data_IF_611085272672
#
_entry.id   IF_611085272672
#
_cell.length_a   1.000
_cell.length_b   1.000
_cell.length_c   1.000
_cell.angle_alpha   90.00
_cell.angle_beta   90.00
_cell.angle_gamma   90.00
#
_symmetry.space_group_name_H-M   'P 1'
#
loop_
_entity.id
_entity.type
_entity.pdbx_description
1 polymer ?
#
# COMPACT_ATOMS: atom_id res chain seq x y z
N UNK A 1 3.83 -22.59 6.86
CA UNK A 1 2.82 -21.64 6.91
C UNK A 1 0.94 -22.77 7.11
N UNK A 2 0.37 -22.24 7.67
CA UNK A 2 -1.07 -22.99 7.72
C UNK A 2 -1.28 -22.13 6.43
N UNK A 3 -2.22 -22.85 5.55
CA UNK A 3 -3.24 -22.60 4.54
C UNK A 3 -4.19 -22.11 4.72
N UNK A 4 -4.34 -20.41 3.74
CA UNK A 4 -5.62 -20.09 4.14
C UNK A 4 -6.69 -20.57 3.15
N UNK A 5 -7.64 -20.92 4.40
CA UNK A 5 -8.91 -21.44 3.40
C UNK A 5 -9.65 -20.82 2.74
N UNK A 6 -10.32 -21.86 1.42
CA UNK A 6 -11.37 -21.00 0.17
C UNK A 6 -12.19 -22.00 0.91
N UNK A 7 -13.48 -21.09 0.81
CA UNK A 7 -14.97 -21.85 1.21
C UNK A 7 -16.19 -21.09 0.58
N UNK A 8 -16.32 -21.26 -0.36
CA UNK A 8 -17.38 -21.68 -1.17
C UNK A 8 -18.93 -22.71 -1.29
N UNK A 9 -19.46 -22.21 -0.46
CA UNK A 9 -20.65 -23.09 -0.38
C UNK A 9 -22.48 -22.74 -1.16
N UNK A 10 -21.64 -21.51 -2.30
CA UNK A 10 -22.97 -21.31 -3.18
C UNK A 10 -22.79 -21.66 -4.30
N UNK A 11 -22.02 -21.78 -4.87
CA UNK A 11 -21.86 -22.54 -6.09
C UNK A 11 -20.55 -23.15 -6.56
N UNK A 12 -19.99 -23.24 -8.06
CA UNK A 12 -19.19 -24.05 -8.05
C UNK A 12 -17.81 -23.07 -8.38
N UNK A 13 -17.91 -21.98 -8.34
CA UNK A 13 -16.57 -21.30 -8.53
C UNK A 13 -15.23 -21.59 -7.83
N UNK A 14 -14.40 -21.51 -8.61
CA UNK A 14 -12.96 -20.81 -7.84
C UNK A 14 -12.00 -20.19 -8.44
N UNK A 15 -11.49 -19.55 -7.06
CA UNK A 15 -10.46 -18.63 -7.55
C UNK A 15 -9.87 -18.64 -8.89
N UNK A 16 -9.73 -17.30 -9.46
CA UNK A 16 -9.24 -17.14 -10.35
C UNK A 16 -7.48 -18.06 -10.58
N UNK A 17 -6.62 -18.60 -11.48
CA UNK A 17 -5.41 -19.04 -11.44
C UNK A 17 -4.60 -18.06 -11.04
N UNK A 18 -3.43 -18.14 -10.24
CA UNK A 18 -2.22 -17.10 -10.50
C UNK A 18 -0.77 -17.94 -9.25
N UNK A 19 -0.12 -17.27 -9.40
CA UNK A 19 1.16 -17.78 -8.83
C UNK A 19 1.39 -16.84 -7.62
N UNK A 20 1.30 -17.16 -6.43
CA UNK A 20 1.12 -17.19 -5.52
C UNK A 20 2.90 -16.62 -4.91
N UNK A 21 2.57 -15.41 -4.56
CA UNK A 21 4.37 -15.14 -4.12
C UNK A 21 3.90 -13.85 -3.30
N UNK A 22 4.82 -13.87 -1.89
CA UNK A 22 4.55 -12.90 -0.94
C UNK A 22 5.87 -11.88 -1.21
N UNK A 23 6.18 -11.83 -2.21
CA UNK A 23 7.50 -11.13 -2.62
C UNK A 23 6.97 -10.51 -4.56
N UNK A 24 6.92 -9.15 -3.93
CA UNK A 24 7.20 -8.81 -5.73
C UNK A 24 8.21 -9.27 -6.55
N UNK A 25 8.14 -9.32 -7.79
CA UNK A 25 8.75 -9.76 -8.86
C UNK A 25 8.88 -8.61 -9.56
N UNK A 26 10.06 -7.65 -10.03
CA UNK A 26 10.33 -6.62 -10.53
C UNK A 26 10.45 -6.94 -12.02
N UNK A 27 10.28 -6.10 -13.13
CA UNK A 27 10.79 -6.54 -14.59
C UNK A 27 11.62 -5.88 -14.92
N UNK A 28 12.44 -6.50 -15.84
CA UNK A 28 13.79 -6.32 -16.27
C UNK A 28 14.29 -4.68 -16.12
N UNK A 29 12.95 -3.93 -16.33
CA UNK A 29 13.52 -2.03 -16.33
C UNK A 29 13.36 -1.83 -15.08
N UNK A 30 12.63 -2.21 -14.37
CA UNK A 30 12.20 -2.30 -12.72
C UNK A 30 13.64 -2.48 -11.85
N UNK A 31 14.68 -3.92 -12.96
CA UNK A 31 15.65 -4.07 -11.45
C UNK A 31 16.64 -3.41 -11.97
N UNK A 32 16.98 -3.08 -13.50
CA UNK A 32 17.63 -1.55 -13.50
C UNK A 32 17.53 -0.73 -13.13
N UNK A 33 16.35 -0.07 -12.59
CA UNK A 33 16.47 1.35 -12.41
C UNK A 33 16.93 0.49 -10.48
N UNK A 34 16.10 0.06 -10.09
CA UNK A 34 16.50 -0.82 -8.40
C UNK A 34 18.11 -0.80 -7.95
N UNK A 35 19.00 -1.42 -9.14
CA UNK A 35 20.18 -1.66 -8.98
C UNK A 35 21.18 -0.16 -8.93
N UNK A 36 20.49 0.95 -9.64
CA UNK A 36 21.07 1.84 -9.23
C UNK A 36 20.90 2.78 -8.17
N UNK A 37 20.19 2.73 -7.40
CA UNK A 37 19.44 3.13 -5.87
C UNK A 37 20.74 3.30 -4.94
N UNK A 38 21.00 4.10 -4.81
CA UNK A 38 21.54 4.48 -3.40
C UNK A 38 21.25 4.47 -2.04
N UNK A 39 21.43 3.60 -1.18
CA UNK A 39 19.99 3.17 -0.18
C UNK A 39 21.05 3.76 1.32
N UNK A 40 20.42 4.04 2.10
CA UNK A 40 21.08 4.49 3.23
C UNK A 40 20.23 4.11 4.59
N UNK A 41 20.50 3.35 5.52
CA UNK A 41 20.01 3.02 6.65
C UNK A 41 20.43 4.02 8.08
N UNK A 42 19.64 3.11 9.05
CA UNK A 42 20.23 4.62 10.14
C UNK A 42 21.66 3.76 10.70
N UNK A 43 22.36 4.31 12.18
CA UNK A 43 23.32 4.04 12.51
C UNK A 43 22.92 3.02 13.73
N UNK A 44 22.00 3.01 14.03
CA UNK A 44 21.58 2.41 15.99
C UNK A 44 22.47 1.05 16.31
N UNK A 45 23.15 0.77 16.90
CA UNK A 45 23.67 -0.47 17.58
C UNK A 45 23.22 -1.96 17.72
N UNK A 46 21.80 -1.50 17.58
CA UNK A 46 20.92 -2.56 18.57
C UNK A 46 19.62 -2.44 17.99
N UNK A 47 18.53 -3.51 18.38
CA UNK A 47 16.78 -2.88 17.99
C UNK A 47 16.42 -1.93 18.59
N UNK A 48 16.71 -1.96 20.24
CA UNK A 48 16.21 -1.18 21.29
C UNK A 48 16.62 0.25 21.09
N UNK A 49 17.52 0.61 20.03
CA UNK A 49 17.96 1.87 19.83
C UNK A 49 17.35 2.45 18.79
N UNK A 50 16.11 1.68 18.51
CA UNK A 50 15.21 2.40 16.87
C UNK A 50 14.18 2.84 17.05
N UNK A 51 14.47 4.05 17.79
CA UNK A 51 13.29 4.59 18.85
C UNK A 51 13.31 6.05 18.11
N UNK A 52 12.46 6.88 18.94
CA UNK A 52 12.30 8.45 18.02
C UNK A 52 13.87 9.09 17.59
N UNK A 53 15.22 8.52 18.46
CA UNK A 53 16.49 9.22 17.61
C UNK A 53 16.65 8.55 16.07
N UNK A 54 16.05 7.17 15.95
CA UNK A 54 16.51 6.48 14.49
C UNK A 54 16.22 7.13 13.34
N UNK A 55 17.09 6.78 12.49
CA UNK A 55 17.02 8.03 11.36
C UNK A 55 16.14 7.64 10.42
N UNK A 56 15.92 6.08 10.36
CA UNK A 56 14.63 5.29 9.74
C UNK A 56 13.15 6.14 10.56
N UNK A 57 12.94 6.60 12.06
CA UNK A 57 11.68 6.73 12.22
C UNK A 57 11.56 8.58 11.91
N UNK A 58 12.99 9.19 12.03
CA UNK A 58 12.83 10.49 11.44
C UNK A 58 12.58 10.95 10.12
N UNK A 59 12.92 10.21 9.36
CA UNK A 59 12.61 9.85 8.03
C UNK A 59 11.09 9.38 7.83
N UNK A 60 10.23 8.84 8.94
CA UNK A 60 9.02 8.27 8.38
C UNK A 60 8.40 9.28 8.60
N UNK A 61 7.14 9.56 7.68
CA UNK A 61 5.86 10.07 8.30
C UNK A 61 4.58 9.53 9.20
N UNK A 62 4.58 8.58 8.87
CA UNK A 62 3.95 8.04 9.81
C UNK A 62 4.33 7.05 10.99
N UNK A 63 3.66 7.00 12.24
CA UNK A 63 3.96 6.06 13.24
C UNK A 63 3.82 4.91 13.55
N UNK A 64 4.25 4.22 13.75
CA UNK A 64 4.15 2.68 14.29
C UNK A 64 4.27 2.34 15.72
N UNK A 65 3.24 1.72 16.46
CA UNK A 65 3.74 1.57 17.96
C UNK A 65 4.84 0.29 18.17
N UNK A 66 5.19 -0.06 19.11
CA UNK A 66 6.21 -1.34 19.58
C UNK A 66 5.47 -2.78 20.05
N UNK A 67 3.82 -2.67 18.95
CA UNK A 67 3.35 -3.89 18.69
C UNK A 67 3.21 -3.98 17.31
N UNK A 68 4.12 -3.17 16.37
CA UNK A 68 3.85 -2.78 15.35
C UNK A 68 2.58 -2.47 14.36
N UNK A 69 1.39 -1.68 15.45
CA UNK A 69 0.37 -1.06 14.82
C UNK A 69 0.97 0.71 14.58
N UNK A 70 -0.11 0.79 13.93
CA UNK A 70 -0.26 2.46 13.25
C UNK A 70 -0.68 3.21 14.18
N UNK A 71 0.27 4.08 14.58
CA UNK A 71 0.29 5.52 16.00
C UNK A 71 -0.96 6.43 15.39
N UNK A 72 -0.92 6.76 13.85
CA UNK A 72 -1.20 8.18 13.66
C UNK A 72 -2.36 7.73 13.01
N UNK A 73 -3.54 9.59 13.57
CA UNK A 73 -4.69 9.84 13.61
C UNK A 73 -5.10 9.21 12.14
N UNK A 74 -5.98 8.38 11.36
CA UNK A 74 -6.42 8.27 9.93
C UNK A 74 -7.10 9.16 8.89
N UNK A 75 -7.25 10.39 10.18
CA UNK A 75 -7.85 11.61 9.68
C UNK A 75 -7.09 12.44 8.52
N UNK A 76 -5.68 12.17 9.11
CA UNK A 76 -4.70 13.12 8.19
C UNK A 76 -3.80 12.23 7.27
N UNK A 77 -4.13 10.96 7.04
CA UNK A 77 -3.32 10.12 6.24
C UNK A 77 -3.77 10.46 4.36
N UNK A 78 -2.21 10.77 4.06
CA UNK A 78 -2.88 10.69 2.49
C UNK A 78 -1.68 9.88 2.17
N UNK A 79 -2.59 8.89 1.08
CA UNK A 79 -1.82 7.51 0.53
C UNK A 79 -0.47 8.12 -0.33
N UNK A 80 -0.70 9.25 -0.86
CA UNK A 80 0.53 9.75 -1.75
C UNK A 80 1.80 10.38 -1.00
N UNK A 81 1.66 11.24 -0.17
CA UNK A 81 2.69 11.68 0.41
C UNK A 81 3.49 11.06 1.88
N UNK A 82 2.55 9.88 2.57
CA UNK A 82 2.70 9.31 3.42
C UNK A 82 3.31 8.33 3.21
N UNK A 83 4.36 7.39 4.01
CA UNK A 83 5.18 6.70 4.09
C UNK A 83 5.90 6.45 5.38
N UNK A 84 6.12 5.16 5.74
CA UNK A 84 7.15 4.60 6.33
C UNK A 84 8.28 3.77 5.91
N UNK A 85 9.28 4.67 6.75
CA UNK A 85 10.41 3.64 6.21
C UNK A 85 11.29 2.38 7.67
N UNK A 86 11.11 1.54 6.77
CA UNK A 86 11.10 0.18 7.80
C UNK A 86 13.21 0.05 7.83
N UNK A 87 13.39 -0.62 9.06
CA UNK A 87 14.80 -0.51 8.92
C UNK A 87 15.19 -2.02 8.02
N UNK A 88 16.10 -1.75 7.58
CA UNK A 88 16.47 -2.26 6.10
C UNK A 88 17.92 -2.95 6.35
N UNK A 89 18.55 -4.16 5.41
CA UNK A 89 19.91 -4.41 5.21
C UNK A 89 20.96 -2.99 5.20
N UNK A 90 20.66 -2.47 5.17
CA UNK A 90 21.51 -1.40 5.30
C UNK A 90 21.81 -0.58 6.59
N UNK A 91 20.70 -0.69 7.56
CA UNK A 91 20.74 -0.43 8.92
C UNK A 91 21.92 -0.92 10.16
N UNK A 92 22.71 -0.13 10.79
CA UNK A 92 23.25 -0.65 11.84
C UNK A 92 22.48 -1.41 12.36
N UNK A 93 21.58 -1.34 13.43
CA UNK A 93 20.25 -2.17 13.86
C UNK A 93 20.45 -3.40 12.97
N UNK A 94 20.74 -4.72 13.73
CA UNK A 94 21.03 -5.90 13.09
C UNK A 94 19.29 -6.57 13.72
N UNK A 95 18.98 -8.13 12.66
CA UNK A 95 18.00 -8.51 12.84
C UNK A 95 16.72 -8.07 12.73
N UNK A 96 15.58 -8.76 14.44
CA UNK A 96 14.21 -8.50 14.10
C UNK A 96 14.02 -6.63 14.37
N UNK A 97 15.23 -6.35 14.09
CA UNK A 97 14.24 -4.82 15.09
C UNK A 97 12.74 -4.16 14.52
N UNK A 98 12.26 -3.38 15.40
CA UNK A 98 10.78 -3.29 15.68
C UNK A 98 10.59 -2.79 14.86
N UNK A 99 11.21 -2.06 13.93
CA UNK A 99 10.68 -1.58 12.95
C UNK A 99 10.27 -2.04 11.49
N UNK A 100 10.27 -3.46 11.25
CA UNK A 100 10.44 -4.35 10.61
C UNK A 100 8.51 -4.88 10.22
N UNK A 101 7.82 -4.23 10.01
CA UNK A 101 6.32 -4.44 10.29
C UNK A 101 5.97 -5.67 9.13
N UNK A 102 6.61 -5.00 7.76
CA UNK A 102 6.08 -6.33 6.93
C UNK A 102 6.89 -7.32 6.79
N UNK A 103 6.98 -8.66 7.58
CA UNK A 103 6.17 -9.36 7.43
C UNK A 103 5.69 -10.58 8.54
N UNK A 104 5.19 -9.96 9.63
CA UNK A 104 4.69 -10.66 11.09
C UNK A 104 3.98 -12.18 10.61
N UNK A 105 3.61 -11.64 9.36
CA UNK A 105 2.48 -12.67 8.83
C UNK A 105 1.53 -13.13 9.88
N UNK A 106 1.46 -12.64 11.08
CA UNK A 106 0.03 -13.08 12.32
C UNK A 106 -0.68 -12.95 12.08
N UNK A 107 -1.08 -11.70 10.71
CA UNK A 107 -2.71 -11.74 10.31
C UNK A 107 -3.10 -12.69 9.45
N UNK A 108 -2.15 -13.11 8.89
CA UNK A 108 -2.65 -14.18 7.60
C UNK A 108 -3.20 -15.53 8.18
N UNK A 109 -2.97 -16.35 9.47
CA UNK A 109 -3.05 -17.30 10.13
C UNK A 109 -5.11 -16.58 10.41
N UNK A 110 -5.43 -15.77 10.23
CA UNK A 110 -6.69 -15.20 11.04
C UNK A 110 -7.37 -15.08 9.45
N UNK A 111 -7.21 -15.20 8.19
CA UNK A 111 -8.31 -14.93 7.08
C UNK A 111 -8.61 -16.38 6.60
N UNK A 112 -9.75 -15.77 6.15
CA UNK A 112 -10.34 -16.95 4.97
C UNK A 112 -10.59 -16.44 3.96
N UNK A 113 -10.39 -17.12 3.01
CA UNK A 113 -11.65 -16.38 1.00
C UNK A 113 -12.50 -16.86 1.00
N UNK A 114 -13.75 -16.45 0.77
CA UNK A 114 -15.06 -16.46 1.06
C UNK A 114 -15.85 -16.27 -0.72
N UNK A 115 -16.86 -17.04 -0.90
CA UNK A 115 -17.25 -16.55 -2.13
C UNK A 115 -18.84 -15.17 -2.03
N UNK A 116 -18.27 -13.84 -2.44
CA UNK A 116 -19.22 -12.57 -1.77
C UNK A 116 -19.98 -12.40 -2.97
N UNK A 117 -21.45 -12.46 -2.36
CA UNK A 117 -22.58 -11.93 -3.76
C UNK A 117 -22.21 -10.67 -4.56
N UNK A 118 -22.13 -11.20 -5.86
CA UNK A 118 -22.20 -9.97 -6.59
C UNK A 118 -20.47 -9.07 -6.27
N UNK A 119 -19.34 -9.44 -5.85
CA UNK A 119 -18.35 -8.72 -5.83
C UNK A 119 -17.09 -9.94 -6.01
N UNK A 120 -17.54 -11.68 -6.31
CA UNK A 120 -16.04 -12.92 -6.36
C UNK A 120 -16.22 -13.78 -5.07
N UNK A 121 -14.40 -13.50 -5.28
CA UNK A 121 -13.68 -14.03 -3.83
C UNK A 121 -13.70 -12.41 -3.58
N UNK A 122 -13.75 -12.57 -1.95
CA UNK A 122 -13.05 -11.56 -1.07
C UNK A 122 -12.88 -12.24 0.20
N UNK A 123 -11.96 -11.37 0.75
CA UNK A 123 -11.04 -11.85 2.00
C UNK A 123 -11.75 -12.17 3.03
N UNK A 124 -12.59 -12.54 4.33
CA UNK A 124 -12.68 -12.66 5.29
C UNK A 124 -11.96 -13.11 7.01
N UNK A 125 -12.18 -11.90 7.88
CA UNK A 125 -11.43 -12.50 8.99
C UNK A 125 -12.25 -13.40 9.89
N UNK A 126 -11.41 -14.40 10.23
CA UNK A 126 -11.68 -15.91 10.87
C UNK A 126 -11.29 -15.86 12.54
N UNK A 127 -11.10 -14.94 12.93
CA UNK A 127 -10.28 -14.40 13.81
C UNK A 127 -10.36 -12.67 14.09
N UNK A 128 -10.66 -12.09 15.61
CA UNK A 128 -10.14 -10.81 15.60
C UNK A 128 -8.80 -10.20 15.58
N UNK A 129 -8.98 -8.98 14.62
CA UNK A 129 -7.66 -8.25 13.88
C UNK A 129 -7.80 -6.88 14.78
N UNK A 130 -6.77 -6.87 15.29
CA UNK A 130 -7.21 -5.09 16.25
C UNK A 130 -6.84 -3.91 14.96
N UNK A 131 -7.20 -2.99 15.04
CA UNK A 131 -6.85 -1.83 14.94
C UNK A 131 -5.09 -1.25 14.78
N UNK A 132 -5.01 -1.62 13.79
CA UNK A 132 -3.38 -1.23 13.11
C UNK A 132 -2.57 -2.29 13.24
N UNK A 133 -3.36 -3.00 12.81
CA UNK A 133 -2.59 -4.57 13.03
C UNK A 133 -1.90 -4.81 11.50
N UNK A 134 -0.73 -4.76 10.76
CA UNK A 134 -0.03 -5.08 9.39
C UNK A 134 -1.16 -6.64 9.25
N UNK A 135 -1.40 -6.66 8.39
CA UNK A 135 -2.29 -7.69 7.21
C UNK A 135 -1.35 -8.82 6.41
N UNK A 136 -0.84 -7.83 5.64
CA UNK A 136 0.12 -8.10 4.46
C UNK A 136 0.71 -7.09 3.33
N UNK A 137 1.47 -7.62 3.11
CA UNK A 137 1.47 -6.77 1.79
C UNK A 137 1.04 -7.16 0.44
N UNK A 138 0.72 -6.04 -0.52
CA UNK A 138 0.07 -6.28 -1.90
C UNK A 138 1.28 -6.19 -2.56
N UNK A 139 1.39 -7.68 -3.03
CA UNK A 139 2.64 -8.43 -4.10
C UNK A 139 2.03 -8.37 -5.50
N UNK A 140 3.30 -8.44 -6.54
CA UNK A 140 2.44 -8.80 -7.77
C UNK A 140 3.89 -8.54 -8.58
N UNK A 141 3.63 -8.54 -9.87
CA UNK A 141 4.62 -7.72 -11.28
C UNK A 141 4.69 -6.62 -10.60
N UNK A 142 6.06 -6.21 -11.01
CA UNK A 142 6.19 -4.05 -10.47
C UNK A 142 6.83 -3.91 -11.67
N UNK A 143 6.57 -2.73 -12.01
CA UNK A 143 6.44 -1.93 -13.21
C UNK A 143 6.91 -0.65 -12.84
N UNK A 144 7.80 0.37 -13.08
CA UNK A 144 7.69 1.49 -13.00
C UNK A 144 7.70 2.53 -14.71
N UNK A 145 6.46 3.25 -14.12
CA UNK A 145 6.09 4.02 -15.96
C UNK A 145 6.12 5.29 -15.18
N UNK A 146 5.73 6.33 -16.77
CA UNK A 146 5.69 7.49 -16.34
C UNK A 146 3.61 7.60 -16.08
N UNK A 147 3.29 8.83 -15.50
CA UNK A 147 2.18 8.96 -15.08
C UNK A 147 1.40 8.90 -16.38
N UNK A 148 2.14 9.64 -17.07
CA UNK A 148 1.32 10.06 -18.73
C UNK A 148 1.23 8.83 -19.77
N UNK A 149 2.35 8.10 -19.46
CA UNK A 149 2.62 6.29 -20.28
C UNK A 149 0.86 5.68 -19.82
N UNK A 150 -0.04 5.74 -20.89
CA UNK A 150 -0.89 4.86 -21.01
C UNK A 150 -0.79 3.38 -21.52
N UNK A 151 0.52 3.29 -21.30
CA UNK A 151 1.06 2.05 -21.49
C UNK A 151 0.75 0.76 -21.01
N UNK A 152 0.04 0.60 -19.68
CA UNK A 152 -0.44 -0.44 -19.15
C UNK A 152 -2.21 -0.28 -19.34
N UNK A 153 -2.58 -1.17 -20.22
CA UNK A 153 -3.99 -1.52 -19.85
C UNK A 153 -4.50 -2.11 -18.66
N UNK A 154 -5.59 -1.17 -18.17
CA UNK A 154 -6.00 -1.19 -16.94
C UNK A 154 -6.29 -2.81 -15.94
N UNK A 155 -5.75 -2.82 -15.29
CA UNK A 155 -5.88 -4.56 -14.69
C UNK A 155 -6.69 -4.73 -13.46
N UNK A 156 -7.89 -5.19 -13.45
CA UNK A 156 -8.51 -5.48 -12.22
C UNK A 156 -7.43 -5.43 -10.36
N UNK A 157 -6.42 -5.78 -10.79
CA UNK A 157 -5.09 -6.36 -9.80
C UNK A 157 -4.64 -5.07 -9.75
N UNK A 158 -4.58 -4.70 -9.94
CA UNK A 158 -3.11 -3.25 -10.41
C UNK A 158 -3.71 -2.37 -9.41
N UNK A 159 -2.27 -1.61 -8.60
CA UNK A 159 -2.16 -0.85 -7.60
C UNK A 159 -0.83 0.27 -7.96
N UNK A 160 -1.70 1.11 -7.64
CA UNK A 160 -0.91 2.59 -8.38
C UNK A 160 -0.31 3.43 -6.97
N UNK A 161 1.06 3.62 -6.80
CA UNK A 161 1.70 4.36 -6.61
C UNK A 161 2.54 5.16 -6.77
N UNK A 162 2.59 6.64 -6.96
CA UNK A 162 3.07 7.85 -6.93
C UNK A 162 4.91 7.45 -6.33
N UNK A 163 5.71 7.25 -7.01
CA UNK A 163 7.06 7.11 -6.61
C UNK A 163 8.11 8.70 -6.56
N UNK A 164 7.92 9.27 -7.15
CA UNK A 164 8.74 10.53 -7.05
C UNK A 164 7.84 11.56 -7.86
N UNK A 165 8.97 12.75 -8.25
CA UNK A 165 8.86 14.31 -8.64
C UNK A 165 8.46 14.31 -9.89
N UNK A 166 9.30 13.34 -10.58
CA UNK A 166 9.40 12.83 -11.95
C UNK A 166 7.72 12.57 -13.08
N UNK A 167 7.36 12.35 -11.93
CA UNK A 167 6.02 11.95 -12.42
C UNK A 167 6.01 10.20 -13.07
N UNK A 168 6.60 9.73 -12.07
CA UNK A 168 7.14 8.41 -12.14
C UNK A 168 5.99 7.22 -11.16
N UNK A 169 5.42 6.43 -11.49
CA UNK A 169 4.42 6.00 -10.85
C UNK A 169 5.26 4.21 -10.51
N UNK A 170 4.92 3.49 -9.70
CA UNK A 170 5.39 2.22 -9.44
C UNK A 170 3.68 1.86 -9.49
N UNK A 171 3.62 0.51 -10.70
CA UNK A 171 2.53 -0.29 -10.79
C UNK A 171 2.61 -1.50 -10.23
N UNK A 172 2.02 -1.65 -9.04
CA UNK A 172 2.37 -3.50 -8.73
C UNK A 172 0.70 -4.09 -9.20
N UNK A 173 1.18 -5.09 -10.34
CA UNK A 173 0.00 -5.98 -10.91
C UNK A 173 -0.27 -7.05 -10.69
N UNK A 174 -1.59 -8.11 -10.00
CA UNK A 174 -1.70 -8.85 -9.37
C UNK A 174 -1.95 -10.00 -10.11
N UNK A 175 -1.95 -9.82 -11.37
CA UNK A 175 -2.87 -10.85 -12.67
C UNK A 175 -2.05 -12.06 -12.38
N UNK A 176 -0.88 -11.90 -12.57
CA UNK A 176 -0.13 -13.94 -12.59
C UNK A 176 0.63 -13.70 -11.84
N UNK A 177 1.28 -12.70 -10.96
CA UNK A 177 1.69 -13.41 -9.75
C UNK A 177 1.13 -12.21 -8.34
N UNK A 178 1.42 -13.08 -7.21
CA UNK A 178 0.60 -11.77 -6.36
C UNK A 178 0.37 -12.84 -5.02
N UNK A 179 -0.14 -12.45 -3.51
CA UNK A 179 -0.75 -13.27 -2.67
C UNK A 179 -1.82 -12.72 -2.43
N UNK A 180 -2.50 -13.13 -1.32
CA UNK A 180 -4.00 -13.12 -0.76
C UNK A 180 -4.85 -11.78 -1.31
N UNK A 181 -3.59 -10.37 -1.14
CA UNK A 181 -4.22 -9.45 -1.02
C UNK A 181 -4.49 -8.77 -2.26
N UNK A 182 -4.69 -9.29 -3.52
CA UNK A 182 -5.49 -8.78 -4.63
C UNK A 182 -6.54 -9.66 -4.75
N UNK A 183 -7.12 -10.55 -3.31
CA UNK A 183 -8.78 -10.92 -3.21
C UNK A 183 -9.23 -10.34 -2.15
N UNK A 184 -8.63 -8.80 -1.91
CA UNK A 184 -9.69 -7.87 -0.90
C UNK A 184 -10.22 -6.90 -1.47
N UNK A 185 -10.73 -6.73 -1.51
CA UNK A 185 -12.22 -6.02 -2.29
C UNK A 185 -12.31 -4.78 -1.58
N UNK A 186 -12.90 -3.82 -2.39
CA UNK A 186 -13.20 -2.59 -2.19
C UNK A 186 -14.66 -2.21 -1.21
N UNK A 187 -14.48 -1.36 0.14
CA UNK A 187 -15.70 -0.72 0.61
C UNK A 187 -15.49 0.56 0.73
N UNK A 188 -16.50 1.34 0.38
CA UNK A 188 -16.84 2.79 0.76
C UNK A 188 -16.54 3.12 1.86
N UNK A 189 -16.93 1.87 3.12
CA UNK A 189 -16.43 1.45 4.53
C UNK A 189 -15.59 0.90 4.76
N UNK A 190 -14.42 0.82 4.22
CA UNK A 190 -12.98 0.36 4.15
C UNK A 190 -13.00 -0.29 5.73
N UNK A 191 -11.89 -0.92 6.07
CA UNK A 191 -11.55 -1.42 7.20
C UNK A 191 -9.95 -1.75 7.14
N UNK A 192 -9.30 -1.89 5.94
CA UNK A 192 -8.02 -1.66 5.71
C UNK A 192 -7.64 -0.47 4.90
N UNK A 193 -6.20 -0.10 5.61
CA UNK A 193 -5.74 1.06 4.57
C UNK A 193 -4.56 0.23 3.70
N UNK A 194 -3.75 1.23 3.10
CA UNK A 194 -3.07 0.52 2.21
C UNK A 194 -1.93 2.05 2.55
N UNK A 195 -0.39 1.43 3.34
CA UNK A 195 0.45 2.35 3.64
C UNK A 195 1.49 1.81 2.71
N UNK A 196 2.13 2.94 2.11
CA UNK A 196 3.50 3.10 1.61
C UNK A 196 4.72 2.88 2.02
N UNK A 197 5.74 1.78 2.14
CA UNK A 197 6.92 1.31 3.16
C UNK A 197 7.97 1.50 2.47
N UNK A 198 8.95 2.35 2.52
CA UNK A 198 10.03 2.40 2.23
C UNK A 198 10.55 1.25 2.61
N UNK A 199 11.58 0.46 1.98
CA UNK A 199 12.59 -0.59 2.72
C UNK A 199 13.70 -0.12 3.43
N UNK A 200 14.27 1.18 3.12
CA UNK A 200 15.41 2.20 3.83
C UNK A 200 15.01 3.48 3.45
N UNK A 201 16.08 4.03 3.75
CA UNK A 201 15.82 5.73 3.87
C UNK A 201 15.80 6.02 2.59
N UNK A 202 14.98 6.87 2.19
CA UNK A 202 15.10 7.00 0.43
C UNK A 202 15.61 8.78 0.62
N UNK A 203 16.32 8.50 -0.36
CA UNK A 203 17.21 9.31 -1.06
C UNK A 203 16.11 9.96 -2.29
N UNK A 204 15.31 11.34 -1.61
CA UNK A 204 14.48 11.73 -2.33
C UNK A 204 15.05 12.50 -3.89
N UNK A 205 16.58 12.62 -3.43
CA UNK A 205 16.58 13.75 -4.77
C UNK A 205 17.52 12.82 -5.33
N UNK A 206 18.05 11.90 -5.35
CA UNK A 206 18.90 10.71 -6.12
C UNK A 206 18.58 10.03 -6.45
N UNK A 207 17.76 9.02 -5.59
CA UNK A 207 17.57 7.58 -5.92
C UNK A 207 16.23 7.01 -4.57
N UNK A 208 15.38 6.15 -4.96
CA UNK A 208 14.25 5.88 -4.12
C UNK A 208 14.61 4.55 -4.23
N UNK A 209 14.39 3.76 -2.97
CA UNK A 209 13.82 2.26 -2.56
C UNK A 209 13.05 1.93 -3.70
N UNK A 210 12.86 0.92 -4.19
CA UNK A 210 11.25 0.43 -4.70
C UNK A 210 10.40 0.49 -3.45
N UNK A 211 9.48 1.12 -2.93
CA UNK A 211 8.45 0.95 -1.88
C UNK A 211 7.91 -0.03 -2.23
N UNK A 212 7.50 -0.59 -1.18
CA UNK A 212 6.09 -1.38 -0.66
C UNK A 212 4.54 -0.96 -0.71
N UNK A 213 3.52 -1.63 -0.40
CA UNK A 213 2.27 -1.14 -0.38
C UNK A 213 1.33 -2.42 0.89
N UNK A 214 2.07 -1.88 2.24
CA UNK A 214 1.25 -2.38 3.33
C UNK A 214 -0.17 -2.69 3.65
N UNK A 215 -0.67 -3.03 3.54
CA UNK A 215 -2.13 -3.30 4.19
C UNK A 215 -2.36 -3.52 5.21
N UNK A 216 -2.99 -2.43 6.42
CA UNK A 216 -3.05 -2.67 7.91
C UNK A 216 -4.38 -2.38 7.78
N UNK A 217 -4.76 -2.70 9.50
CA UNK A 217 -5.95 -2.86 9.69
C UNK A 217 -6.48 -1.35 10.00
N UNK A 218 -7.51 -0.52 9.55
CA UNK A 218 -7.77 0.95 10.23
C UNK A 218 -8.38 0.70 11.99
N UNK A 219 -9.43 -0.28 11.70
CA UNK A 219 -10.17 -0.51 12.70
C UNK A 219 -10.23 -1.66 13.27
N UNK A 220 -11.20 -2.30 14.49
CA UNK A 220 -10.93 -3.56 14.70
C UNK A 220 -11.70 -3.73 13.77
N UNK A 221 -11.21 -5.23 13.42
CA UNK A 221 -12.13 -6.24 12.18
C UNK A 221 -12.37 -7.67 12.88
N UNK A 222 -13.63 -7.80 13.43
CA UNK A 222 -14.47 -8.94 14.25
C UNK A 222 -14.56 -10.42 13.36
N UNK A 223 -14.42 -11.28 13.21
CA UNK A 223 -14.87 -12.63 12.58
C UNK A 223 -15.99 -12.59 11.82
N UNK A 224 -16.02 -12.93 10.65
CA UNK A 224 -16.91 -12.78 9.42
C UNK A 224 -17.05 -11.48 8.91
N UNK A 225 -16.38 -10.32 9.07
CA UNK A 225 -16.42 -9.21 8.64
C UNK A 225 -15.29 -9.40 7.30
N UNK A 226 -16.06 -8.78 6.32
CA UNK A 226 -14.92 -8.67 4.95
C UNK A 226 -13.82 -7.91 5.06
N UNK A 227 -12.35 -7.78 5.21
CA UNK A 227 -10.89 -7.07 4.94
C UNK A 227 -12.27 -6.26 3.33
N UNK A 228 -11.90 -4.88 3.30
CA UNK A 228 -12.21 -3.80 2.21
C UNK A 228 -11.05 -2.73 2.32
N UNK A 229 -10.23 -2.15 1.38
CA UNK A 229 -9.44 -1.00 1.02
C UNK A 229 -10.58 -0.06 -0.23
N UNK A 230 -9.68 1.23 0.01
CA UNK A 230 -10.63 1.92 -1.02
C UNK A 230 -9.75 1.49 -2.10
N UNK A 231 -10.28 1.12 -3.38
CA UNK A 231 -9.70 1.27 -4.74
C UNK A 231 -9.65 2.34 -5.65
N UNK A 232 -9.93 3.65 -4.79
CA UNK A 232 -10.24 5.13 -5.47
C UNK A 232 -11.03 5.05 -6.74
N UNK A 233 -11.36 5.92 -6.77
CA UNK A 233 -12.68 6.19 -7.57
C UNK A 233 -11.90 6.07 -9.33
N UNK A 234 -10.55 6.49 -10.08
CA UNK A 234 -9.85 6.21 -10.97
C UNK A 234 -10.12 4.24 -11.27
N UNK A 235 -10.15 3.59 -10.30
CA UNK A 235 -10.50 2.48 -10.66
C UNK A 235 -11.44 1.96 -11.64
N UNK A 236 -12.73 2.62 -10.64
CA UNK A 236 -14.27 2.04 -11.57
C UNK A 236 -14.45 3.29 -12.55
N UNK A 237 -14.07 4.48 -13.09
CA UNK A 237 -14.14 4.93 -13.88
C UNK A 237 -13.62 4.74 -15.28
N UNK A 238 -12.52 4.36 -14.94
CA UNK A 238 -11.33 3.64 -16.08
C UNK A 238 -12.09 2.38 -16.77
N UNK A 239 -12.79 1.69 -15.64
CA UNK A 239 -13.06 0.45 -16.55
C UNK A 239 -14.79 0.50 -16.30
N UNK A 240 -15.70 1.81 -16.17
CA UNK A 240 -16.65 1.42 -16.89
C UNK A 240 -17.91 0.84 -15.49
N UNK A 241 -17.59 -0.06 -14.31
CA UNK A 241 -17.60 -0.78 -13.52
C UNK A 241 -18.41 0.05 -11.98
N UNK A 242 -19.80 -0.17 -11.79
CA UNK A 242 -20.82 0.34 -10.71
C UNK A 242 -19.71 0.22 -9.38
N UNK A 243 -19.54 0.56 -8.32
CA UNK A 243 -19.14 -0.13 -7.24
C UNK A 243 -20.16 -0.51 -6.51
N UNK A 244 -19.99 -1.78 -5.85
CA UNK A 244 -21.00 -2.99 -5.27
C UNK A 244 -20.42 -3.45 -3.87
N UNK A 245 -20.40 -2.26 -3.43
CA UNK A 245 -19.76 -2.26 -1.84
C UNK A 245 -21.32 -2.38 -1.06
N UNK A 246 -22.27 -1.78 -1.43
CA UNK A 246 -23.59 -1.89 -0.91
C UNK A 246 -23.67 -0.97 0.61
N UNK A 247 -22.53 -0.16 0.85
CA UNK A 247 -22.45 0.98 2.01
C UNK A 247 -23.42 2.05 1.76
N UNK A 248 -24.24 2.60 2.87
CA UNK A 248 -25.47 3.36 2.56
C UNK A 248 -24.51 4.63 2.13
N UNK A 249 -23.64 4.96 2.34
CA UNK A 249 -22.82 6.69 1.99
C UNK A 249 -22.00 6.18 0.90
N UNK A 250 -21.95 5.03 -0.07
CA UNK A 250 -21.45 4.75 -1.31
C UNK A 250 -20.87 6.19 -2.36
N UNK A 251 -19.97 6.34 -2.45
CA UNK A 251 -19.08 7.84 -3.06
C UNK A 251 -18.04 7.68 -4.10
N UNK A 252 -18.00 6.74 -4.66
CA UNK A 252 -17.02 6.20 -6.03
C UNK A 252 -18.18 5.77 -7.44
N UNK A 253 -18.20 6.63 -8.49
CA UNK A 253 -19.03 6.02 -9.49
C UNK A 253 -18.46 5.36 -10.49
N UNK A 254 -19.34 4.71 -11.39
CA UNK A 254 -20.74 4.96 -11.50
C UNK A 254 -21.70 4.41 -10.51
N UNK A 255 -22.50 5.19 -10.04
CA UNK A 255 -23.48 4.66 -9.27
C UNK A 255 -24.58 4.28 -9.52
N UNK A 256 -25.36 3.21 -8.65
CA UNK A 256 -26.55 2.22 -9.16
C UNK A 256 -27.52 2.57 -8.03
N UNK A 257 -27.32 3.35 -6.96
CA UNK A 257 -27.37 3.20 -5.40
C UNK A 257 -27.71 4.06 -4.54
N UNK A 258 -27.29 5.40 -5.05
CA UNK A 258 -27.21 6.37 -4.06
C UNK A 258 -27.60 7.78 -4.50
N UNK A 259 -28.51 8.21 -4.00
CA UNK A 259 -29.24 10.15 -3.84
C UNK A 259 -28.25 10.99 -3.82
N UNK A 260 -27.23 11.10 -3.20
CA UNK A 260 -26.03 12.19 -3.00
C UNK A 260 -24.55 12.43 -3.18
N UNK A 261 -24.41 12.01 -4.66
CA UNK A 261 -23.23 11.71 -5.19
C UNK A 261 -22.50 12.99 -6.28
N UNK A 262 -21.32 13.49 -5.52
CA UNK A 262 -20.28 13.91 -6.42
C UNK A 262 -20.36 13.76 -8.26
N UNK A 263 -19.97 14.44 -8.56
CA UNK A 263 -19.84 14.14 -10.39
C UNK A 263 -18.68 13.70 -10.98
N UNK A 264 -18.81 12.88 -11.96
CA UNK A 264 -17.56 12.48 -12.54
C UNK A 264 -16.30 13.74 -12.57
N UNK A 265 -16.75 14.45 -13.39
CA UNK A 265 -16.16 15.99 -13.31
C UNK A 265 -15.20 16.42 -12.25
N UNK A 266 -16.50 16.62 -10.64
CA UNK A 266 -15.99 17.11 -10.02
C UNK A 266 -14.79 15.86 -9.12
N UNK A 267 -14.71 14.56 -8.84
CA UNK A 267 -13.98 13.02 -8.62
C UNK A 267 -12.67 13.92 -9.83
N UNK A 268 -12.72 13.92 -11.21
CA UNK A 268 -11.53 13.82 -11.48
C UNK A 268 -10.78 15.41 -10.94
N UNK A 269 -11.48 16.58 -11.14
CA UNK A 269 -11.08 17.75 -10.29
C UNK A 269 -10.42 17.03 -8.61
N UNK A 270 -10.70 16.43 -8.33
CA UNK A 270 -10.33 16.22 -6.64
C UNK A 270 -8.87 15.93 -6.75
N UNK A 271 -9.12 14.20 -7.63
CA UNK A 271 -7.71 14.08 -8.31
C UNK A 271 -6.63 14.49 -8.75
N UNK A 272 -7.10 15.67 -9.92
CA UNK A 272 -5.72 16.72 -10.41
C UNK A 272 -5.32 17.24 -9.00
N UNK A 273 -6.54 18.33 -8.05
CA UNK A 273 -6.05 19.01 -7.05
C UNK A 273 -4.94 18.18 -6.10
N UNK A 274 -5.22 17.14 -5.89
CA UNK A 274 -4.21 16.41 -4.90
C UNK A 274 -3.17 15.58 -5.31
N UNK A 275 -3.11 15.22 -6.53
CA UNK A 275 -1.42 15.55 -7.26
C UNK A 275 -1.16 16.75 -7.37
N UNK A 276 -1.53 17.84 -7.73
CA UNK A 276 -0.72 19.03 -7.44
C UNK A 276 -0.19 19.53 -5.86
N UNK A 277 -1.27 19.14 -5.05
CA UNK A 277 -0.79 19.23 -3.60
C UNK A 277 0.33 18.56 -3.31
N UNK A 278 0.68 17.34 -4.24
CA UNK A 278 1.20 16.67 -3.51
C UNK A 278 2.77 16.93 -4.56
N UNK A 279 2.78 17.79 -5.84
CA UNK A 279 4.02 18.47 -6.66
C UNK A 279 4.44 19.35 -5.22
N UNK A 280 3.72 20.40 -4.98
CA UNK A 280 3.62 21.47 -3.90
C UNK A 280 4.91 21.15 -2.80
N UNK A 281 4.05 19.88 -2.09
CA UNK A 281 5.29 19.86 -0.74
C UNK A 281 6.49 18.99 -1.59
N UNK A 282 6.34 18.14 -2.61
CA UNK A 282 7.90 17.47 -2.55
C UNK A 282 8.32 18.64 -3.61
N UNK A 283 8.18 19.95 -3.70
CA UNK A 283 9.02 21.31 -4.53
C UNK A 283 9.07 22.47 -3.27
N UNK A 284 8.60 22.02 -1.82
CA UNK A 284 8.66 23.13 -0.89
C UNK A 284 9.71 22.22 0.02
N UNK A 285 9.53 20.97 -0.05
CA UNK A 285 10.97 20.14 0.32
C UNK A 285 12.36 20.41 0.01
N UNK A 286 12.55 22.07 -0.11
CA UNK A 286 13.95 22.76 -0.59
C UNK A 286 15.19 22.43 -0.68
N UNK A 287 16.03 22.93 -1.60
CA UNK A 287 17.16 22.85 -1.97
C UNK A 287 18.31 23.43 -0.46
N UNK A 288 18.27 22.23 -0.02
CA UNK A 288 18.93 22.04 1.20
C UNK A 288 20.76 21.72 0.39
N UNK A 289 21.01 23.50 0.15
CA UNK A 289 22.68 23.41 -0.02
C UNK A 289 23.70 22.47 0.62
N UNK A 290 24.64 22.02 -0.42
CA UNK A 290 25.51 20.87 0.27
C UNK A 290 26.32 21.42 1.31
N UNK A 291 26.27 21.00 2.53
CA UNK A 291 27.20 21.56 3.43
C UNK A 291 28.02 20.69 3.22
N UNK A 292 29.27 21.17 2.61
CA UNK A 292 30.85 20.83 2.50
C UNK A 292 31.23 20.88 4.16
N UNK A 293 31.83 19.35 4.61
CA UNK A 293 33.09 19.10 5.94
C UNK A 293 33.70 19.02 5.26
N UNK A 294 34.37 20.29 6.00
CA UNK A 294 36.30 19.79 5.55
C UNK A 294 36.63 19.29 6.39
N UNK A 295 37.47 17.97 5.77
CA UNK A 295 37.95 17.61 6.66
C UNK A 295 39.46 18.09 7.04
N UNK A 296 40.21 18.14 8.46
CA UNK A 296 41.44 18.43 8.75
C UNK A 296 42.05 17.28 9.09
#
# INVERSE_FOLDING_TARGET
MRPIPVINNLNNKIPQHFTYSNYNVPSSETRKLIGKTIIQGCQCENENECDSNCACEKSSIIGFDPEARVVSNPINYDYYTDFYVECGVHCGCRGDCKRKILPNNKALKKLEVHWMNGKKFGVVAAQPIAAGMPIAEYTGEVFVAKVEDDIFPPSHYQQDLLIDNDYNKLIIDARRFGNIARLINHSCFNNVLQICVYPSIPDLKRSRPLPKVALVAFRDILPGQELCFDYRAMYFLDRSMPCLCYEPNCHVPPYDHAEKAKSVEDVKKEVIENKQKMLKLFSEAGDVQPVMIEID
#
